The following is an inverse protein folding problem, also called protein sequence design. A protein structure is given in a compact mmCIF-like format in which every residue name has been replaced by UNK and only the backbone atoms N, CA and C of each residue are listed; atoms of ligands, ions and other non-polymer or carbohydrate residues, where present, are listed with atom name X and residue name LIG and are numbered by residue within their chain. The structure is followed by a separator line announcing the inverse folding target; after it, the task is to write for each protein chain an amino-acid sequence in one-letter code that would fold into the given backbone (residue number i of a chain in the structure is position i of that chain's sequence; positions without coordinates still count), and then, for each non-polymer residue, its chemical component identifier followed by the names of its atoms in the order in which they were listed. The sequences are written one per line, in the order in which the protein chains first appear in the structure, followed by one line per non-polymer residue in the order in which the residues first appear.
data_IF_146084102280
#
_entry.id   IF_146084102280
#
_cell.length_a   1.000
_cell.length_b   1.000
_cell.length_c   1.000
_cell.angle_alpha   90.00
_cell.angle_beta   90.00
_cell.angle_gamma   90.00
#
_symmetry.space_group_name_H-M   'P 1'
#
loop_
_entity.id
_entity.type
_entity.pdbx_description
1 polymer ?
#
# COMPACT_ATOMS: atom_id res chain seq x y z
N UNK A 1 112.63 35.52 -17.79
CA UNK A 1 111.85 35.72 -17.19
C UNK A 1 110.50 36.17 -15.51
N UNK A 2 110.36 37.19 -15.65
CA UNK A 2 109.72 38.28 -15.13
C UNK A 2 107.90 37.82 -15.70
N UNK A 3 107.59 37.93 -16.96
CA UNK A 3 106.40 36.90 -17.51
C UNK A 3 106.01 35.48 -16.89
N UNK A 4 107.03 35.01 -16.89
CA UNK A 4 106.26 33.66 -16.17
C UNK A 4 105.65 33.47 -14.98
N UNK A 5 106.43 34.17 -14.13
CA UNK A 5 106.27 34.72 -12.53
C UNK A 5 104.98 35.16 -12.61
N UNK A 6 104.47 36.39 -13.47
CA UNK A 6 103.01 37.14 -13.50
C UNK A 6 102.36 35.89 -13.92
N UNK A 7 102.09 35.02 -15.00
CA UNK A 7 101.46 34.25 -14.86
C UNK A 7 101.17 33.19 -14.85
N UNK A 8 101.97 32.78 -13.66
CA UNK A 8 101.99 31.67 -12.58
C UNK A 8 101.33 32.42 -11.63
N UNK A 9 101.41 33.48 -10.50
CA UNK A 9 100.29 34.22 -10.20
C UNK A 9 99.05 34.65 -10.30
N UNK A 10 98.55 34.77 -11.89
CA UNK A 10 97.52 35.39 -11.98
C UNK A 10 96.89 33.49 -12.33
N UNK A 11 97.38 32.77 -12.80
CA UNK A 11 96.89 31.08 -12.94
C UNK A 11 96.29 30.74 -11.34
N UNK A 12 97.74 30.90 -10.26
CA UNK A 12 97.22 30.61 -9.06
C UNK A 12 96.09 31.56 -8.66
N UNK A 13 95.91 32.60 -8.45
CA UNK A 13 94.70 33.66 -8.37
C UNK A 13 93.29 33.15 -8.96
N UNK A 14 93.70 33.26 -10.44
CA UNK A 14 92.30 32.71 -11.29
C UNK A 14 91.83 30.82 -10.33
N UNK A 15 92.70 29.67 -10.02
CA UNK A 15 92.59 29.03 -9.63
C UNK A 15 92.01 28.76 -8.11
N UNK A 16 92.55 29.87 -7.67
CA UNK A 16 91.87 29.84 -6.05
C UNK A 16 90.41 30.33 -6.04
N UNK A 17 90.14 31.57 -7.37
CA UNK A 17 88.63 31.96 -7.23
C UNK A 17 87.51 31.10 -8.09
N UNK A 18 88.38 29.97 -8.59
CA UNK A 18 87.76 29.16 -9.55
C UNK A 18 87.17 28.49 -8.17
N UNK A 19 88.32 27.68 -7.45
CA UNK A 19 87.98 27.03 -6.34
C UNK A 19 86.87 27.52 -5.50
N UNK A 20 86.98 28.70 -5.08
CA UNK A 20 85.87 29.38 -3.84
C UNK A 20 84.52 29.51 -5.02
N UNK A 21 84.39 29.96 -5.70
CA UNK A 21 83.27 30.16 -6.59
C UNK A 21 81.73 29.17 -6.40
N UNK A 22 81.95 27.93 -6.38
CA UNK A 22 80.64 26.80 -5.85
C UNK A 22 80.12 27.49 -4.49
N UNK A 23 81.18 27.93 -3.36
CA UNK A 23 80.04 28.67 -1.91
C UNK A 23 80.06 30.09 -2.37
N UNK A 24 80.55 31.18 -3.33
CA UNK A 24 80.13 32.54 -3.34
C UNK A 24 78.71 31.97 -3.95
N UNK A 25 78.40 31.04 -5.06
CA UNK A 25 76.99 30.47 -5.59
C UNK A 25 76.23 30.00 -4.55
N UNK A 26 76.95 29.22 -3.60
CA UNK A 26 75.59 28.84 -2.63
C UNK A 26 75.14 30.29 -1.31
N UNK A 27 75.75 30.99 -1.62
CA UNK A 27 75.93 31.51 -0.48
C UNK A 27 75.00 32.93 -1.30
N UNK A 28 75.21 33.55 -1.84
CA UNK A 28 74.19 33.91 -3.46
C UNK A 28 72.81 33.42 -3.27
N UNK A 29 73.14 31.97 -3.36
CA UNK A 29 71.75 31.36 -3.84
C UNK A 29 70.76 31.09 -1.91
N UNK A 30 71.80 31.26 -1.09
CA UNK A 30 70.64 31.03 0.31
C UNK A 30 70.20 32.78 0.19
N UNK A 31 71.26 33.58 -0.01
CA UNK A 31 70.70 35.44 0.53
C UNK A 31 69.09 35.80 -0.59
N UNK A 32 69.49 35.23 -2.22
CA UNK A 32 68.53 35.46 -2.85
C UNK A 32 66.98 34.67 -2.32
N UNK A 33 67.24 33.35 -1.98
CA UNK A 33 65.98 32.43 -1.03
C UNK A 33 65.49 33.12 -0.03
N UNK A 34 66.49 33.55 0.56
CA UNK A 34 66.12 34.49 2.03
C UNK A 34 65.36 35.67 1.80
N UNK A 35 66.06 36.56 0.90
CA UNK A 35 65.23 37.89 0.72
C UNK A 35 63.97 37.42 0.23
N UNK A 36 63.72 36.88 -1.21
CA UNK A 36 62.56 36.14 -1.24
C UNK A 36 61.59 35.66 -0.35
N UNK A 37 62.17 34.78 0.35
CA UNK A 37 60.67 34.30 1.34
C UNK A 37 60.55 35.52 2.30
N UNK A 38 61.50 36.65 2.63
CA UNK A 38 60.96 37.46 3.35
C UNK A 38 60.21 38.87 2.88
N UNK A 39 60.14 38.88 1.42
CA UNK A 39 59.62 39.94 0.49
C UNK A 39 58.05 39.08 0.46
N UNK A 40 58.20 37.59 0.31
CA UNK A 40 56.62 36.92 0.55
C UNK A 40 55.85 36.91 1.46
N UNK A 41 56.33 36.48 2.99
CA UNK A 41 55.96 36.63 3.97
C UNK A 41 55.02 38.21 4.11
N UNK A 42 56.13 39.25 3.87
CA UNK A 42 55.34 40.34 4.29
C UNK A 42 53.87 40.91 3.44
N UNK A 43 54.09 40.30 1.95
CA UNK A 43 52.77 40.20 1.17
C UNK A 43 51.56 39.33 1.99
N UNK A 44 52.47 38.35 2.27
CA UNK A 44 50.92 37.35 2.84
C UNK A 44 50.83 38.22 4.45
N UNK A 45 51.11 38.72 5.28
CA UNK A 45 51.27 39.58 6.15
C UNK A 45 49.82 40.46 6.07
N UNK A 46 50.40 41.37 4.59
CA UNK A 46 49.44 42.67 4.34
C UNK A 46 47.96 41.80 3.66
N UNK A 47 48.12 40.62 2.92
CA UNK A 47 47.03 40.17 2.62
C UNK A 47 46.00 39.79 3.81
N UNK A 48 46.82 39.61 5.11
CA UNK A 48 46.39 38.68 6.12
C UNK A 48 45.52 39.83 6.97
N UNK A 49 45.67 40.93 7.06
CA UNK A 49 45.51 42.55 7.87
C UNK A 49 44.59 43.14 6.52
N UNK A 50 43.87 42.73 5.58
CA UNK A 50 43.05 43.26 4.92
C UNK A 50 41.75 42.66 4.79
N UNK A 51 42.35 41.09 4.68
CA UNK A 51 41.47 40.17 4.22
C UNK A 51 39.43 40.69 4.71
N UNK A 52 39.67 41.10 6.27
CA UNK A 52 38.67 41.61 7.18
C UNK A 52 37.98 42.61 6.35
N UNK A 53 38.66 43.72 5.75
CA UNK A 53 38.54 44.82 5.09
C UNK A 53 37.73 44.39 3.30
N UNK A 54 38.26 43.47 2.91
CA UNK A 54 37.73 43.04 1.59
C UNK A 54 36.61 42.59 1.89
N UNK A 55 36.76 41.48 2.87
CA UNK A 55 34.88 40.74 3.50
C UNK A 55 33.53 41.61 3.25
N UNK A 56 34.60 42.70 4.03
CA UNK A 56 32.97 43.55 4.39
C UNK A 56 32.81 44.47 2.99
N UNK A 57 33.63 45.02 2.65
CA UNK A 57 33.40 45.87 0.94
C UNK A 57 32.63 44.74 0.02
N UNK A 58 33.18 43.11 -0.12
CA UNK A 58 32.44 42.55 -0.94
C UNK A 58 31.00 42.05 -0.52
N UNK A 59 30.87 41.88 1.21
CA UNK A 59 29.55 41.53 1.55
C UNK A 59 28.81 42.99 1.41
N UNK A 60 28.77 44.34 1.28
CA UNK A 60 28.23 45.34 1.54
C UNK A 60 27.97 45.32 -0.58
N UNK A 61 28.81 44.92 -1.48
CA UNK A 61 28.36 45.09 -2.86
C UNK A 61 27.42 44.03 -2.91
N UNK A 62 27.75 42.67 -2.72
CA UNK A 62 26.52 41.38 -3.00
C UNK A 62 25.27 42.33 -2.76
N UNK A 63 25.47 42.73 -1.33
CA UNK A 63 23.94 43.25 -1.03
C UNK A 63 22.96 44.41 -1.50
N UNK A 64 23.95 45.63 -2.19
CA UNK A 64 23.43 46.26 -2.67
C UNK A 64 22.99 45.65 -4.42
N UNK A 65 23.66 44.60 -4.63
CA UNK A 65 23.18 43.94 -6.05
C UNK A 65 21.93 43.19 -5.56
N UNK A 66 21.80 42.77 -4.46
CA UNK A 66 20.89 42.06 -4.10
C UNK A 66 19.43 42.96 -3.97
N UNK A 67 19.46 44.20 -3.31
CA UNK A 67 18.65 45.17 -3.00
C UNK A 67 18.50 45.87 -4.35
N UNK A 68 18.73 46.28 -4.89
CA UNK A 68 18.78 46.92 -6.66
C UNK A 68 17.97 46.24 -7.41
N UNK A 69 18.28 44.50 -7.24
CA UNK A 69 17.46 43.50 -8.10
C UNK A 69 16.20 43.02 -7.77
N UNK A 70 15.81 43.62 -6.36
CA UNK A 70 14.70 43.68 -5.49
C UNK A 70 13.40 44.44 -5.51
N UNK A 71 14.36 45.75 -5.73
CA UNK A 71 13.77 46.90 -5.68
C UNK A 71 13.05 46.56 -7.06
N UNK A 72 14.02 46.76 -8.29
CA UNK A 72 13.76 47.06 -9.92
C UNK A 72 12.05 45.41 -10.12
N UNK A 73 12.32 44.46 -9.31
CA UNK A 73 11.23 43.16 -9.51
C UNK A 73 10.19 44.03 -8.99
N UNK A 74 10.18 44.45 -7.36
CA UNK A 74 9.06 45.16 -6.94
C UNK A 74 8.50 46.48 -8.05
N UNK A 75 9.07 47.34 -8.38
CA UNK A 75 8.41 47.99 -9.48
C UNK A 75 7.87 47.47 -10.39
N UNK A 76 8.59 46.53 -11.12
CA UNK A 76 7.89 45.73 -12.35
C UNK A 76 6.61 45.54 -11.96
N UNK A 77 6.33 44.85 -10.83
CA UNK A 77 5.30 44.11 -10.04
C UNK A 77 4.08 45.34 -10.36
N UNK A 78 4.90 46.48 -9.19
CA UNK A 78 3.80 47.70 -9.39
C UNK A 78 3.09 48.09 -10.47
N UNK A 79 3.97 48.21 -11.44
CA UNK A 79 3.43 48.90 -12.62
C UNK A 79 2.23 48.12 -13.73
N UNK A 80 2.82 46.99 -13.26
CA UNK A 80 2.03 45.83 -14.17
C UNK A 80 0.79 45.68 -12.78
N UNK A 81 0.14 46.14 -11.92
CA UNK A 81 -0.85 45.61 -10.79
C UNK A 81 -1.96 45.80 -11.75
N UNK A 82 -1.91 46.94 -12.26
CA UNK A 82 -3.25 47.18 -13.11
C UNK A 82 -4.15 46.11 -14.25
N UNK A 83 -2.72 45.91 -14.86
CA UNK A 83 -2.77 45.12 -16.22
C UNK A 83 -3.12 43.37 -15.63
N UNK A 84 -2.67 43.10 -14.27
CA UNK A 84 -2.83 41.65 -13.98
C UNK A 84 -4.30 42.31 -13.35
N UNK A 85 -4.93 43.10 -12.69
CA UNK A 85 -6.33 42.90 -12.09
C UNK A 85 -7.11 43.17 -13.32
N UNK A 86 -6.66 43.29 -14.46
CA UNK A 86 -7.28 43.72 -15.62
C UNK A 86 -7.58 42.11 -16.19
N UNK A 87 -6.43 41.20 -15.99
CA UNK A 87 -6.47 39.93 -16.73
C UNK A 87 -6.98 39.19 -15.86
N UNK A 88 -7.60 39.20 -14.81
CA UNK A 88 -8.09 38.51 -13.93
C UNK A 88 -9.18 38.98 -13.37
N UNK A 89 -9.67 39.59 -13.86
CA UNK A 89 -11.29 40.33 -13.75
C UNK A 89 -11.50 39.80 -15.24
N UNK A 90 -11.77 39.71 -16.22
CA UNK A 90 -11.51 38.93 -17.44
C UNK A 90 -11.39 37.58 -17.16
N UNK A 91 -10.61 37.15 -16.61
CA UNK A 91 -10.82 35.46 -16.61
C UNK A 91 -11.60 34.51 -15.56
N UNK A 92 -12.00 35.83 -14.22
CA UNK A 92 -12.92 35.13 -13.54
C UNK A 92 -14.18 35.86 -14.40
N UNK A 93 -14.68 36.78 -15.22
CA UNK A 93 -15.92 37.01 -15.30
C UNK A 93 -16.19 35.99 -16.92
N UNK A 94 -14.96 35.39 -17.14
CA UNK A 94 -15.35 34.39 -18.71
C UNK A 94 -15.74 32.95 -17.82
N UNK A 95 -15.21 32.68 -16.68
CA UNK A 95 -15.12 31.87 -15.91
C UNK A 95 -16.89 31.52 -15.53
N UNK A 96 -17.16 32.88 -14.72
CA UNK A 96 -18.25 32.33 -14.24
C UNK A 96 -19.67 32.55 -15.74
N UNK A 97 -19.28 33.04 -16.76
CA UNK A 97 -20.02 32.92 -18.29
C UNK A 97 -20.41 31.48 -18.76
N UNK A 98 -18.89 30.69 -17.93
CA UNK A 98 -18.88 29.68 -18.46
C UNK A 98 -19.53 28.41 -17.76
N UNK A 99 -19.62 28.69 -16.78
CA UNK A 99 -20.33 28.27 -15.50
C UNK A 99 -21.98 28.16 -15.66
N UNK A 100 -21.94 29.77 -15.75
CA UNK A 100 -23.62 29.79 -15.82
C UNK A 100 -23.94 28.90 -16.98
N UNK A 101 -23.51 29.41 -18.38
CA UNK A 101 -23.74 28.70 -19.49
C UNK A 101 -23.76 26.87 -19.62
N UNK A 102 -22.57 26.28 -19.05
CA UNK A 102 -23.25 24.96 -18.25
C UNK A 102 -24.50 25.06 -17.13
N UNK A 103 -24.46 25.28 -16.56
CA UNK A 103 -26.06 25.63 -15.53
C UNK A 103 -27.67 25.53 -16.70
N UNK A 104 -27.51 26.75 -17.86
CA UNK A 104 -28.35 26.90 -18.60
C UNK A 104 -28.62 25.16 -19.44
N UNK A 105 -27.78 25.00 -20.42
CA UNK A 105 -27.52 24.49 -21.37
C UNK A 105 -27.20 22.66 -21.27
N UNK A 106 -26.60 22.49 -19.96
CA UNK A 106 -26.24 20.91 -19.72
C UNK A 106 -27.26 20.41 -19.46
N UNK A 107 -27.70 19.55 -20.20
CA UNK A 107 -28.83 17.92 -19.21
C UNK A 107 -28.87 18.34 -18.03
N UNK A 108 -27.32 17.49 -17.46
CA UNK A 108 -26.97 17.18 -15.65
C UNK A 108 -26.33 18.29 -15.73
N UNK A 109 -26.05 19.30 -15.15
CA UNK A 109 -24.50 20.15 -14.59
C UNK A 109 -24.21 19.59 -13.23
N UNK A 110 -22.96 19.89 -13.23
CA UNK A 110 -22.11 19.67 -11.97
C UNK A 110 -22.74 20.36 -10.52
N UNK A 111 -23.00 19.75 -9.56
CA UNK A 111 -23.55 20.28 -8.21
C UNK A 111 -22.71 21.09 -7.73
N UNK A 112 -21.40 21.14 -8.15
CA UNK A 112 -20.98 22.68 -7.60
C UNK A 112 -20.60 23.88 -8.33
N UNK A 113 -21.37 23.73 -9.64
CA UNK A 113 -22.13 24.34 -10.85
C UNK A 113 -23.55 25.24 -9.81
N UNK A 114 -24.48 24.45 -9.73
CA UNK A 114 -25.80 24.44 -9.54
C UNK A 114 -25.42 24.80 -8.31
N UNK A 115 -24.80 24.77 -7.33
CA UNK A 115 -24.44 25.64 -5.70
C UNK A 115 -24.21 26.80 -5.47
N UNK A 116 -23.31 27.02 -6.81
CA UNK A 116 -22.80 28.50 -7.08
C UNK A 116 -24.21 29.63 -7.20
N UNK A 117 -24.95 29.14 -8.07
CA UNK A 117 -26.50 29.82 -8.65
C UNK A 117 -27.96 29.48 -7.99
N UNK A 118 -27.54 28.28 -6.97
CA UNK A 118 -28.70 28.13 -6.06
C UNK A 118 -29.52 29.31 -5.62
N UNK A 119 -29.14 30.17 -5.27
CA UNK A 119 -29.75 31.29 -5.00
C UNK A 119 -30.57 31.98 -6.03
N UNK A 120 -30.46 31.49 -7.54
CA UNK A 120 -30.76 31.78 -9.04
C UNK A 120 -32.12 30.69 -8.88
N UNK A 121 -31.89 29.83 -9.00
CA UNK A 121 -32.74 28.58 -8.79
C UNK A 121 -34.45 28.89 -8.00
N UNK A 122 -35.32 29.57 -8.28
CA UNK A 122 -36.66 29.80 -7.86
C UNK A 122 -36.75 27.97 -7.57
N UNK A 123 -37.69 27.70 -6.20
CA UNK A 123 -38.34 26.74 -6.24
C UNK A 123 -39.28 26.33 -6.35
N UNK A 124 -39.04 25.07 -7.98
CA UNK A 124 -40.40 25.00 -9.06
C UNK A 124 -41.38 24.18 -8.51
N UNK A 125 -42.32 24.66 -8.67
CA UNK A 125 -43.68 23.54 -8.75
C UNK A 125 -43.74 21.61 -8.80
N UNK A 126 -42.62 21.77 -9.75
CA UNK A 126 -41.90 20.98 -10.16
C UNK A 126 -41.17 20.01 -8.80
N UNK A 127 -40.54 20.76 -8.06
CA UNK A 127 -39.31 20.13 -7.40
C UNK A 127 -40.25 19.93 -6.32
N UNK A 128 -40.86 20.61 -5.86
CA UNK A 128 -41.85 20.10 -4.85
C UNK A 128 -42.82 18.93 -5.00
N UNK A 129 -43.18 18.59 -6.36
CA UNK A 129 -43.91 17.39 -6.69
C UNK A 129 -42.79 15.94 -6.25
N UNK A 130 -41.63 16.19 -6.75
CA UNK A 130 -40.78 14.90 -7.15
C UNK A 130 -40.48 15.17 -5.11
N UNK A 131 -40.10 15.96 -4.12
CA UNK A 131 -40.31 16.42 -3.02
C UNK A 131 -41.67 15.13 -2.45
N UNK A 132 -42.54 15.58 -3.16
CA UNK A 132 -44.13 14.81 -2.24
C UNK A 132 -43.90 13.30 -2.39
N UNK A 133 -43.49 12.97 -4.19
CA UNK A 133 -43.14 11.64 -4.62
C UNK A 133 -41.95 10.61 -3.71
N UNK A 134 -40.82 11.47 -3.40
CA UNK A 134 -40.12 11.11 -2.02
C UNK A 134 -40.47 10.73 -1.25
N UNK A 135 -41.01 12.07 -0.32
CA UNK A 135 -41.72 11.21 1.43
C UNK A 135 -42.69 9.77 0.81
N UNK A 136 -43.74 10.16 -0.72
CA UNK A 136 -44.77 9.13 -0.46
C UNK A 136 -44.19 7.61 -0.62
N UNK A 137 -42.85 7.36 -1.74
CA UNK A 137 -42.00 6.33 -1.53
C UNK A 137 -41.44 5.67 0.07
N UNK A 138 -41.05 7.00 0.51
CA UNK A 138 -40.40 6.83 1.81
C UNK A 138 -41.31 5.77 2.63
N UNK A 139 -42.75 6.42 2.62
CA UNK A 139 -43.54 5.98 3.38
C UNK A 139 -44.06 4.13 3.14
N UNK A 140 -44.00 4.26 1.69
CA UNK A 140 -44.06 3.07 1.20
C UNK A 140 -43.12 1.95 1.68
N UNK A 141 -42.07 2.16 1.50
CA UNK A 141 -41.25 1.87 1.81
C UNK A 141 -41.01 1.39 3.77
N UNK A 142 -41.09 2.41 4.07
CA UNK A 142 -41.78 2.21 5.72
C UNK A 142 -42.24 1.11 6.10
N UNK A 143 -43.81 1.45 5.16
CA UNK A 143 -44.77 0.36 5.49
C UNK A 143 -44.60 -1.08 5.03
N UNK A 144 -43.78 -0.93 4.05
CA UNK A 144 -43.36 -2.24 3.74
C UNK A 144 -42.56 -3.46 4.09
N UNK A 145 -41.61 -2.32 5.07
CA UNK A 145 -40.70 -2.69 6.48
C UNK A 145 -41.07 -3.27 7.64
N UNK A 146 -42.33 -2.89 7.64
CA UNK A 146 -42.89 -3.17 8.93
C UNK A 146 -43.89 -4.46 8.53
N UNK A 147 -44.52 -4.62 7.66
CA UNK A 147 -45.13 -5.80 7.17
C UNK A 147 -44.25 -7.04 6.90
N UNK A 148 -43.06 -7.18 6.34
CA UNK A 148 -41.89 -7.50 6.43
C UNK A 148 -41.88 -7.90 7.57
N UNK A 149 -41.42 -7.11 8.72
CA UNK A 149 -40.90 -7.65 9.59
C UNK A 149 -42.03 -8.29 10.80
N UNK A 150 -43.31 -8.06 10.58
CA UNK A 150 -44.58 -8.91 10.92
C UNK A 150 -44.52 -9.80 10.56
N UNK A 151 -44.28 -10.88 9.22
CA UNK A 151 -44.20 -11.50 8.14
C UNK A 151 -43.02 -12.60 8.93
N UNK A 152 -41.67 -12.28 9.07
CA UNK A 152 -41.11 -12.45 9.67
C UNK A 152 -40.89 -13.58 11.23
N UNK A 153 -41.63 -12.77 12.06
CA UNK A 153 -42.38 -13.01 13.23
C UNK A 153 -43.31 -13.99 13.24
N UNK A 154 -44.00 -14.05 12.17
CA UNK A 154 -44.78 -14.77 12.08
C UNK A 154 -44.37 -16.13 11.51
N UNK A 155 -43.13 -16.28 10.64
CA UNK A 155 -42.45 -17.36 10.57
C UNK A 155 -41.55 -17.96 11.30
N UNK A 156 -40.89 -16.62 12.69
CA UNK A 156 -39.98 -17.68 13.64
C UNK A 156 -40.85 -18.73 14.19
N UNK A 157 -42.04 -18.28 14.62
CA UNK A 157 -43.43 -18.73 15.21
C UNK A 157 -43.65 -20.03 14.63
N UNK A 158 -43.65 -20.27 13.31
CA UNK A 158 -43.66 -21.50 12.60
C UNK A 158 -43.23 -21.97 12.85
N UNK A 159 -41.35 -21.75 12.13
CA UNK A 159 -40.12 -22.58 12.47
C UNK A 159 -40.38 -23.70 13.98
N UNK A 160 -40.34 -22.64 15.00
CA UNK A 160 -41.20 -23.35 15.95
C UNK A 160 -41.41 -24.49 15.91
N UNK A 161 -42.79 -24.00 15.80
CA UNK A 161 -44.17 -24.98 15.52
C UNK A 161 -43.44 -26.48 14.57
N UNK A 162 -42.66 -25.83 13.61
CA UNK A 162 -41.92 -27.11 12.98
C UNK A 162 -41.21 -27.91 13.54
N UNK A 163 -40.01 -27.44 14.46
CA UNK A 163 -39.23 -27.98 14.71
C UNK A 163 -39.90 -28.63 15.86
N UNK A 164 -40.85 -27.76 16.76
CA UNK A 164 -41.15 -28.89 17.66
C UNK A 164 -41.88 -30.18 16.94
N UNK A 165 -42.46 -29.85 16.46
CA UNK A 165 -43.55 -30.88 15.55
C UNK A 165 -42.43 -32.47 15.50
N UNK A 166 -41.57 -31.71 14.48
CA UNK A 166 -40.90 -32.76 14.15
C UNK A 166 -40.01 -33.73 15.54
N UNK A 167 -39.69 -32.86 16.19
CA UNK A 167 -38.93 -33.40 17.56
C UNK A 167 -39.96 -34.21 18.34
N UNK A 168 -41.04 -34.12 18.93
CA UNK A 168 -42.19 -34.51 18.90
C UNK A 168 -42.50 -35.76 18.40
N UNK A 169 -42.41 -36.21 16.72
CA UNK A 169 -42.50 -36.97 15.63
C UNK A 169 -41.56 -38.45 16.04
N UNK A 170 -40.38 -37.76 16.29
CA UNK A 170 -39.19 -38.35 16.07
C UNK A 170 -39.14 -38.95 17.80
N UNK A 171 -39.77 -38.24 18.43
CA UNK A 171 -39.76 -38.93 19.48
C UNK A 171 -40.28 -39.72 20.02
N UNK A 172 -41.46 -39.77 19.32
CA UNK A 172 -42.87 -40.84 19.25
C UNK A 172 -42.69 -41.74 18.11
N UNK A 173 -41.46 -41.65 16.85
CA UNK A 173 -41.40 -42.78 16.41
C UNK A 173 -40.30 -43.73 17.22
N UNK A 174 -39.23 -42.97 18.08
CA UNK A 174 -38.36 -43.64 18.84
C UNK A 174 -39.06 -44.53 20.15
N UNK A 175 -39.37 -44.33 21.14
CA UNK A 175 -40.76 -44.80 21.46
C UNK A 175 -41.81 -45.69 20.75
N UNK A 176 -42.58 -45.73 19.71
CA UNK A 176 -43.10 -47.00 19.42
C UNK A 176 -42.32 -47.99 19.03
N UNK A 177 -40.65 -47.64 18.56
CA UNK A 177 -39.50 -48.32 17.84
C UNK A 177 -39.32 -49.24 19.65
N UNK A 178 -39.09 -48.25 20.12
CA UNK A 178 -38.61 -49.08 21.51
C UNK A 178 -39.13 -49.91 22.46
N UNK A 179 -40.67 -49.81 22.46
CA UNK A 179 -42.22 -50.47 22.77
C UNK A 179 -42.25 -51.70 22.24
N UNK A 180 -41.45 -51.93 21.04
CA UNK A 180 -41.47 -52.89 20.09
C UNK A 180 -39.89 -53.96 20.75
N UNK A 181 -39.46 -53.27 21.72
CA UNK A 181 -37.86 -53.80 22.05
C UNK A 181 -37.66 -53.67 23.41
N UNK A 182 -38.69 -53.64 24.40
CA UNK A 182 -39.10 -53.38 26.06
C UNK A 182 -38.76 -55.31 26.16
N UNK A 183 -38.05 -55.68 25.91
CA UNK A 183 -37.44 -57.22 27.28
C UNK A 183 -36.69 -55.96 28.78
N UNK A 184 -36.85 -56.67 29.50
CA UNK A 184 -36.62 -55.83 30.68
C UNK A 184 -35.44 -55.31 31.59
N UNK A 185 -34.90 -55.12 30.54
CA UNK A 185 -33.21 -54.90 30.91
C UNK A 185 -32.31 -53.55 30.48
N UNK A 186 -33.71 -52.28 30.46
CA UNK A 186 -32.91 -51.07 29.90
C UNK A 186 -33.43 -49.54 30.70
N UNK A 187 -33.77 -49.48 31.61
CA UNK A 187 -33.76 -48.55 32.35
C UNK A 187 -32.69 -47.68 32.40
N UNK A 188 -31.83 -47.98 32.38
CA UNK A 188 -30.68 -46.96 32.94
C UNK A 188 -30.44 -46.10 31.24
N UNK A 189 -30.25 -46.77 29.83
CA UNK A 189 -30.27 -46.25 28.63
C UNK A 189 -31.31 -44.78 28.70
N UNK A 190 -32.41 -44.95 28.94
CA UNK A 190 -33.75 -43.94 29.15
C UNK A 190 -32.88 -42.71 29.70
N UNK A 191 -31.94 -43.09 30.66
CA UNK A 191 -31.44 -41.32 31.33
C UNK A 191 -30.48 -40.75 30.22
N UNK A 192 -29.47 -41.66 29.59
CA UNK A 192 -28.53 -41.42 28.53
C UNK A 192 -29.13 -40.91 27.86
N UNK A 193 -30.21 -40.97 27.09
CA UNK A 193 -30.84 -40.16 25.89
C UNK A 193 -31.57 -39.21 25.96
N UNK A 194 -32.03 -39.25 27.45
CA UNK A 194 -32.45 -37.27 27.63
C UNK A 194 -30.74 -36.75 28.24
N UNK A 195 -29.80 -36.78 28.23
CA UNK A 195 -28.71 -36.43 28.57
C UNK A 195 -28.79 -35.66 26.89
N UNK A 196 -28.97 -36.11 25.92
CA UNK A 196 -28.61 -36.13 24.16
C UNK A 196 -28.97 -34.24 24.24
N UNK A 197 -30.36 -33.65 25.05
CA UNK A 197 -30.35 -32.02 24.86
C UNK A 197 -29.07 -31.36 25.16
N UNK A 198 -28.07 -31.82 25.69
CA UNK A 198 -27.24 -31.04 25.92
C UNK A 198 -26.14 -30.48 25.17
N UNK A 199 -26.34 -31.69 23.96
CA UNK A 199 -25.16 -31.60 22.65
C UNK A 199 -25.56 -30.86 21.46
N UNK A 200 -27.24 -30.20 21.68
CA UNK A 200 -27.78 -29.86 20.55
C UNK A 200 -26.99 -28.10 20.43
N UNK A 201 -25.69 -27.68 20.11
CA UNK A 201 -25.37 -26.71 20.08
C UNK A 201 -26.68 -24.97 20.47
N UNK A 202 -26.68 -23.65 19.93
CA UNK A 202 -27.31 -22.75 19.69
C UNK A 202 -28.29 -23.60 18.73
N UNK A 203 -28.60 -24.28 17.96
CA UNK A 203 -29.65 -24.64 16.76
C UNK A 203 -30.63 -25.35 18.04
N UNK A 204 -30.61 -25.82 19.07
CA UNK A 204 -31.64 -26.50 19.67
C UNK A 204 -32.43 -25.49 20.17
N UNK A 205 -34.22 -26.40 19.60
CA UNK A 205 -35.29 -24.95 19.95
C UNK A 205 -35.77 -24.72 21.27
N UNK A 206 -35.22 -23.61 21.44
CA UNK A 206 -35.25 -22.88 22.95
C UNK A 206 -35.47 -21.33 22.31
N UNK A 207 -36.45 -21.21 22.93
CA UNK A 207 -36.53 -19.10 22.72
C UNK A 207 -34.98 -18.72 23.02
N UNK A 208 -34.54 -18.74 24.12
CA UNK A 208 -33.37 -17.99 24.90
C UNK A 208 -31.89 -18.06 23.61
N UNK A 209 -32.12 -19.50 23.07
CA UNK A 209 -31.02 -20.32 22.21
C UNK A 209 -31.09 -19.21 20.87
N UNK A 210 -32.18 -19.02 20.74
CA UNK A 210 -32.65 -18.56 19.14
C UNK A 210 -32.08 -16.79 19.46
N UNK A 211 -32.79 -16.46 20.25
CA UNK A 211 -32.20 -14.87 20.35
C UNK A 211 -30.87 -14.88 20.71
N UNK A 212 -30.06 -15.71 21.11
CA UNK A 212 -28.91 -15.43 20.86
C UNK A 212 -28.27 -15.62 19.54
N UNK A 213 -28.80 -17.00 18.67
CA UNK A 213 -28.33 -16.57 18.09
C UNK A 213 -28.65 -15.63 16.79
N UNK A 214 -30.30 -14.89 16.90
CA UNK A 214 -30.25 -13.52 16.33
C UNK A 214 -29.25 -12.39 17.17
N UNK A 215 -28.90 -12.40 18.21
CA UNK A 215 -27.90 -11.80 18.40
C UNK A 215 -26.36 -11.70 17.59
N UNK A 216 -26.11 -13.33 17.60
CA UNK A 216 -25.06 -13.31 16.45
C UNK A 216 -25.07 -12.75 15.05
N UNK A 217 -26.30 -13.25 14.77
CA UNK A 217 -26.56 -12.56 13.52
C UNK A 217 -25.75 -11.24 13.32
N UNK A 218 -26.97 -10.34 14.04
CA UNK A 218 -26.53 -9.01 14.28
C UNK A 218 -24.97 -8.55 14.33
N UNK A 219 -24.46 -9.81 14.83
CA UNK A 219 -23.18 -9.49 15.32
C UNK A 219 -21.97 -9.80 14.07
N UNK A 220 -22.55 -10.77 13.34
CA UNK A 220 -21.89 -11.01 12.22
C UNK A 220 -21.91 -10.15 10.83
N UNK A 221 -23.60 -9.74 10.61
CA UNK A 221 -23.45 -8.60 10.02
C UNK A 221 -22.71 -6.91 10.08
N UNK A 222 -22.80 -6.75 11.33
CA UNK A 222 -21.51 -5.52 11.68
C UNK A 222 -20.56 -6.28 11.36
N UNK A 223 -20.11 -6.83 11.91
CA UNK A 223 -18.47 -7.91 11.39
C UNK A 223 -18.09 -7.50 9.56
N UNK A 224 -19.11 -7.86 8.85
CA UNK A 224 -19.26 -7.71 7.68
C UNK A 224 -19.33 -6.30 7.15
N UNK A 225 -19.99 -5.25 7.73
CA UNK A 225 -20.17 -3.81 7.07
C UNK A 225 -19.23 -3.39 7.54
N UNK A 226 -18.70 -3.50 9.05
CA UNK A 226 -17.55 -2.98 8.92
C UNK A 226 -16.44 -3.34 9.53
N UNK A 227 -15.43 -3.44 8.09
CA UNK A 227 -14.06 -4.41 7.99
C UNK A 227 -12.92 -3.55 9.38
N UNK A 228 -12.98 -2.92 9.86
CA UNK A 228 -11.83 -2.42 10.60
C UNK A 228 -11.69 -3.36 12.02
N UNK A 229 -13.10 -3.94 12.55
CA UNK A 229 -12.95 -4.87 13.62
C UNK A 229 -11.93 -6.13 13.48
N UNK A 230 -12.43 -6.56 11.91
CA UNK A 230 -11.68 -8.22 11.41
C UNK A 230 -10.31 -7.72 11.16
N UNK A 231 -9.83 -6.12 10.68
CA UNK A 231 -8.69 -5.61 10.25
C UNK A 231 -7.95 -5.82 11.38
N UNK A 232 -8.19 -5.04 12.34
CA UNK A 232 -7.65 -4.94 13.71
C UNK A 232 -7.22 -6.67 14.09
N UNK A 233 -8.11 -7.81 14.16
CA UNK A 233 -8.20 -8.77 14.76
C UNK A 233 -7.40 -9.67 14.00
N UNK A 234 -7.23 -9.67 12.85
CA UNK A 234 -6.59 -10.34 12.12
C UNK A 234 -4.45 -9.94 12.02
N UNK A 235 -4.66 -8.42 12.44
CA UNK A 235 -3.51 -8.09 12.76
C UNK A 235 -2.76 -8.10 14.37
N UNK A 236 -3.83 -8.69 15.29
CA UNK A 236 -3.12 -9.25 16.97
C UNK A 236 -3.12 -10.59 17.03
N UNK A 237 -3.38 -11.45 15.78
CA UNK A 237 -2.96 -12.82 15.35
C UNK A 237 -1.75 -13.14 15.31
N UNK A 238 -0.94 -14.47 16.15
CA UNK A 238 0.40 -14.62 16.20
C UNK A 238 0.67 -15.18 14.83
N UNK A 239 1.51 -14.93 14.02
CA UNK A 239 2.67 -14.78 13.00
C UNK A 239 3.14 -16.39 12.95
N UNK A 240 2.20 -17.08 13.20
CA UNK A 240 2.13 -18.72 12.55
C UNK A 240 2.46 -18.85 11.33
N UNK A 241 3.02 -20.04 11.24
CA UNK A 241 3.32 -20.13 9.48
C UNK A 241 2.44 -20.42 9.02
N UNK A 242 1.31 -20.79 9.74
CA UNK A 242 -0.47 -21.23 9.14
C UNK A 242 -1.44 -20.02 9.00
N UNK A 243 -2.25 -19.53 8.50
CA UNK A 243 -3.14 -18.67 8.47
C UNK A 243 -4.45 -19.33 8.48
N UNK A 244 -4.44 -20.87 8.39
CA UNK A 244 -5.74 -21.72 7.95
C UNK A 244 -6.87 -21.63 9.53
N UNK A 245 -6.33 -21.56 10.66
CA UNK A 245 -7.36 -20.98 10.95
C UNK A 245 -8.74 -19.69 10.67
N UNK A 246 -7.44 -18.56 10.73
CA UNK A 246 -8.11 -17.36 10.26
C UNK A 246 -8.66 -17.23 8.82
N UNK A 247 -7.95 -18.18 8.16
CA UNK A 247 -8.47 -18.51 6.92
C UNK A 247 -10.23 -19.15 6.58
N UNK A 248 -10.45 -19.89 7.40
CA UNK A 248 -11.66 -20.84 7.68
C UNK A 248 -12.59 -19.75 8.43
N UNK A 249 -12.66 -18.63 9.18
CA UNK A 249 -13.25 -18.01 10.52
C UNK A 249 -13.55 -16.67 9.30
N UNK A 250 -12.75 -16.19 8.71
CA UNK A 250 -13.19 -14.91 8.03
C UNK A 250 -14.07 -15.80 6.35
N UNK A 251 -13.58 -16.99 6.06
CA UNK A 251 -14.19 -17.15 4.75
C UNK A 251 -15.64 -17.97 5.22
N UNK A 252 -16.11 -18.31 6.23
CA UNK A 252 -16.91 -18.73 6.76
C UNK A 252 -18.13 -17.45 6.99
N UNK A 253 -17.49 -16.16 7.78
CA UNK A 253 -18.18 -15.57 7.95
C UNK A 253 -18.89 -14.36 6.48
N UNK A 254 -17.94 -14.90 6.03
CA UNK A 254 -18.26 -14.12 4.10
C UNK A 254 -18.69 -15.01 3.36
N UNK A 255 -19.29 -15.96 3.88
CA UNK A 255 -19.77 -17.22 3.09
C UNK A 255 -19.35 -17.78 2.15
N UNK A 256 -17.67 -17.79 1.88
CA UNK A 256 -16.98 -17.68 0.76
C UNK A 256 -17.15 -17.05 -0.52
N UNK A 257 -17.67 -15.52 -0.10
CA UNK A 257 -18.09 -15.10 -1.38
C UNK A 257 -18.86 -15.60 -2.18
N UNK A 258 -19.93 -16.58 -1.98
CA UNK A 258 -20.67 -17.01 -2.89
C UNK A 258 -21.49 -16.06 -3.78
N UNK A 259 -22.25 -14.48 -2.52
CA UNK A 259 -23.01 -14.02 -3.32
C UNK A 259 -21.76 -12.75 -3.87
N UNK A 260 -22.48 -11.67 -4.65
CA UNK A 260 -22.09 -10.58 -5.41
C UNK A 260 -22.04 -9.40 -4.09
N UNK A 261 -23.38 -9.18 -3.36
CA UNK A 261 -22.50 -8.50 -2.17
C UNK A 261 -21.30 -9.01 -0.96
N UNK A 262 -21.42 -10.38 -0.77
CA UNK A 262 -20.20 -10.86 0.11
C UNK A 262 -19.24 -11.16 -0.62
N UNK A 263 -19.14 -10.95 -2.02
CA UNK A 263 -17.48 -10.93 -2.82
C UNK A 263 -16.84 -9.42 -2.61
N UNK A 264 -17.99 -8.83 -2.22
CA UNK A 264 -17.75 -6.56 -2.50
C UNK A 264 -17.16 -6.42 -0.80
N UNK A 265 -18.21 -6.86 -0.12
CA UNK A 265 -17.60 -6.94 1.47
C UNK A 265 -16.24 -7.59 1.72
N UNK A 266 -16.18 -8.99 1.36
CA UNK A 266 -15.24 -9.25 1.31
C UNK A 266 -13.69 -8.60 1.02
N UNK A 267 -14.05 -8.04 0.04
CA UNK A 267 -13.07 -7.43 -1.00
C UNK A 267 -12.16 -6.19 -0.33
N UNK A 268 -13.86 -5.38 0.47
CA UNK A 268 -13.59 -4.60 1.05
C UNK A 268 -12.46 -4.47 2.61
N UNK A 269 -12.82 -5.87 3.03
CA UNK A 269 -11.86 -6.15 4.11
C UNK A 269 -10.41 -6.50 4.06
N UNK A 270 -9.92 -6.96 3.01
CA UNK A 270 -9.31 -7.22 2.17
C UNK A 270 -8.14 -5.81 2.12
N UNK A 271 -8.78 -4.94 1.36
CA UNK A 271 -8.25 -3.22 1.15
C UNK A 271 -8.11 -2.86 2.58
N UNK A 272 -8.91 -2.91 3.46
CA UNK A 272 -8.93 -2.18 4.87
C UNK A 272 -7.39 -2.77 5.33
N UNK A 273 -7.45 -4.26 5.50
CA UNK A 273 -6.80 -4.93 6.06
C UNK A 273 -5.23 -4.75 5.85
N UNK A 274 -5.12 -4.89 4.16
CA UNK A 274 -3.85 -4.11 3.42
C UNK A 274 -2.83 -2.59 3.69
N UNK A 275 -4.00 -2.23 3.78
CA UNK A 275 -3.60 -0.39 4.04
C UNK A 275 -2.68 -0.59 5.47
N UNK A 276 -3.65 -1.48 6.46
CA UNK A 276 -3.11 -1.58 7.69
C UNK A 276 -2.00 -1.86 7.93
N UNK A 277 -1.88 -3.26 7.27
CA UNK A 277 -0.30 -3.92 7.08
C UNK A 277 0.50 -2.97 6.43
N UNK A 278 0.38 -2.87 5.47
CA UNK A 278 1.42 -1.69 4.86
C UNK A 278 1.87 -0.30 5.64
N UNK A 279 0.57 0.35 6.14
CA UNK A 279 1.32 1.33 7.09
C UNK A 279 1.37 1.28 8.44
N UNK A 280 1.39 -0.25 9.03
CA UNK A 280 2.06 -0.51 10.42
C UNK A 280 2.94 -1.39 10.50
N UNK A 281 3.21 -2.84 9.48
CA UNK A 281 4.37 -3.10 9.35
C UNK A 281 5.55 -3.19 8.29
N UNK A 282 5.19 -2.68 7.08
CA UNK A 282 6.77 -2.41 6.13
C UNK A 282 6.71 -1.41 6.16
N UNK A 283 8.18 -1.47 6.41
CA UNK A 283 9.05 -0.18 6.42
C UNK A 283 9.68 -0.44 5.25
N UNK A 284 9.97 -0.89 4.15
CA UNK A 284 10.68 -1.69 3.45
C UNK A 284 10.11 -1.76 2.25
N UNK A 285 10.06 -1.88 1.15
CA UNK A 285 9.28 -2.15 0.03
C UNK A 285 9.23 -3.59 -0.23
N UNK A 286 10.65 -4.22 -0.13
CA UNK A 286 11.27 -5.31 -0.31
C UNK A 286 10.59 -6.20 0.60
N UNK A 287 10.27 -6.00 1.76
CA UNK A 287 9.72 -6.54 3.04
C UNK A 287 8.63 -7.32 2.34
N UNK A 288 7.63 -6.89 1.21
CA UNK A 288 6.42 -7.17 1.42
C UNK A 288 7.20 -8.55 0.46
N UNK A 289 7.87 -8.65 -0.47
CA UNK A 289 8.38 -10.15 -1.04
C UNK A 289 9.28 -10.90 -0.45
N UNK A 290 9.87 -10.64 0.88
CA UNK A 290 10.23 -11.87 1.52
C UNK A 290 10.20 -11.78 2.48
N UNK A 291 9.10 -11.20 3.35
CA UNK A 291 8.49 -11.61 4.62
C UNK A 291 7.47 -12.08 4.67
N UNK A 292 6.62 -12.55 5.64
CA UNK A 292 5.37 -13.22 5.47
C UNK A 292 4.26 -11.91 5.82
N UNK A 293 3.77 -11.34 5.02
CA UNK A 293 2.81 -10.72 5.13
C UNK A 293 1.47 -11.40 5.16
N UNK A 294 0.30 -11.29 6.50
CA UNK A 294 -0.31 -12.10 6.46
C UNK A 294 -1.98 -12.26 5.88
N UNK A 295 -2.36 -10.66 5.37
CA UNK A 295 -3.20 -10.63 4.59
C UNK A 295 -2.91 -10.78 3.36
N UNK A 296 -1.57 -10.60 2.78
CA UNK A 296 -1.21 -10.99 1.58
C UNK A 296 -1.72 -12.87 1.27
N UNK A 297 -0.65 -13.59 2.24
CA UNK A 297 -1.66 -14.72 1.94
C UNK A 297 -2.67 -15.42 2.32
N UNK A 298 -3.92 -14.38 2.92
CA UNK A 298 -5.24 -14.94 3.37
C UNK A 298 -5.88 -14.58 1.63
N UNK A 299 -5.74 -13.33 0.85
CA UNK A 299 -5.77 -13.07 -0.26
C UNK A 299 -5.39 -13.94 -1.14
N UNK A 300 -4.48 -14.74 -0.78
CA UNK A 300 -3.86 -15.84 -1.72
C UNK A 300 -3.94 -16.77 -1.65
N UNK A 301 -4.67 -17.34 -0.62
CA UNK A 301 -5.62 -18.97 -0.02
C UNK A 301 -6.98 -18.42 -0.37
N UNK A 302 -7.75 -17.35 -0.26
CA UNK A 302 -8.96 -16.82 -0.81
C UNK A 302 -9.28 -17.53 -2.51
N UNK A 303 -8.09 -16.79 -3.11
CA UNK A 303 -8.20 -17.03 -4.37
C UNK A 303 -7.52 -18.87 -5.16
N UNK A 304 -7.04 -19.73 -4.09
CA UNK A 304 -6.60 -21.01 -4.03
C UNK A 304 -7.98 -21.75 -4.06
N UNK A 305 -9.65 -21.72 -3.44
CA UNK A 305 -10.64 -22.24 -2.53
C UNK A 305 -11.62 -22.38 -3.76
N UNK A 306 -12.01 -21.24 -4.23
CA UNK A 306 -12.89 -21.69 -5.12
C UNK A 306 -12.95 -20.90 -6.38
N UNK A 307 -12.86 -19.50 -6.48
CA UNK A 307 -12.84 -18.63 -8.10
C UNK A 307 -11.55 -18.72 -8.67
N UNK A 308 -10.12 -18.82 -7.84
CA UNK A 308 -8.92 -18.30 -8.70
C UNK A 308 -8.16 -19.90 -9.28
N UNK A 309 -8.68 -21.35 -8.76
CA UNK A 309 -8.28 -22.24 -9.28
C UNK A 309 -8.67 -22.65 -10.97
N UNK A 310 -9.85 -21.93 -11.46
CA UNK A 310 -10.72 -22.12 -13.01
C UNK A 310 -9.55 -21.60 -13.48
N UNK A 311 -9.20 -20.08 -12.95
CA UNK A 311 -7.85 -18.62 -14.12
C UNK A 311 -6.63 -19.47 -13.82
N UNK A 312 -6.21 -19.83 -13.05
CA UNK A 312 -4.89 -20.33 -13.19
C UNK A 312 -4.87 -21.52 -14.14
N UNK A 313 -5.45 -22.58 -14.09
CA UNK A 313 -5.68 -23.99 -14.61
C UNK A 313 -6.11 -23.30 -16.38
N UNK A 314 -7.33 -22.39 -16.63
CA UNK A 314 -6.94 -21.83 -18.24
C UNK A 314 -5.88 -21.11 -18.11
N UNK A 315 -5.28 -20.37 -17.34
CA UNK A 315 -4.21 -19.53 -18.42
C UNK A 315 -3.05 -20.74 -18.04
N UNK A 316 -2.41 -21.45 -17.05
CA UNK A 316 -1.24 -22.34 -17.03
C UNK A 316 -1.30 -23.27 -17.63
N UNK A 317 -3.05 -23.93 -18.03
CA UNK A 317 -3.28 -25.46 -18.13
C UNK A 317 -2.98 -25.94 -19.60
N UNK A 318 -3.03 -24.77 -20.53
CA UNK A 318 -2.32 -25.57 -21.68
C UNK A 318 -0.43 -25.39 -22.06
N UNK A 319 0.05 -24.89 -21.44
CA UNK A 319 1.32 -24.76 -21.53
C UNK A 319 1.91 -25.84 -20.59
N UNK A 320 1.25 -25.97 -19.58
CA UNK A 320 1.64 -27.21 -18.72
C UNK A 320 1.49 -28.47 -19.64
N UNK A 321 0.34 -28.42 -20.29
CA UNK A 321 -0.08 -29.86 -21.38
C UNK A 321 1.19 -29.97 -22.12
N UNK A 322 1.18 -29.09 -23.08
CA UNK A 322 2.17 -28.94 -24.30
C UNK A 322 3.24 -28.99 -23.65
N UNK A 323 4.07 -28.90 -22.48
CA UNK A 323 5.24 -28.93 -21.91
C UNK A 323 5.29 -30.85 -21.59
N UNK A 324 4.34 -31.16 -20.89
CA UNK A 324 4.40 -32.86 -20.47
C UNK A 324 3.61 -33.33 -21.75
N UNK A 325 3.79 -33.04 -22.80
CA UNK A 325 3.30 -33.69 -24.36
C UNK A 325 4.86 -34.20 -25.02
N UNK A 326 5.47 -32.65 -25.13
CA UNK A 326 6.96 -32.81 -25.41
C UNK A 326 7.88 -34.08 -25.16
N UNK A 327 7.65 -35.22 -25.25
CA UNK A 327 8.23 -36.13 -24.60
C UNK A 327 10.63 -35.42 -24.69
N UNK A 328 10.55 -35.10 -26.25
CA UNK A 328 12.31 -34.75 -26.54
C UNK A 328 12.71 -33.25 -25.39
N UNK A 329 11.55 -32.84 -24.57
CA UNK A 329 12.03 -31.45 -24.46
C UNK A 329 13.41 -31.89 -23.10
N UNK A 330 14.59 -30.78 -23.83
CA UNK A 330 15.58 -30.87 -22.80
C UNK A 330 15.23 -29.41 -22.28
N UNK A 331 14.89 -29.36 -20.76
CA UNK A 331 15.45 -27.84 -20.35
C UNK A 331 16.44 -28.34 -19.42
N UNK A 332 17.59 -28.68 -19.64
CA UNK A 332 18.74 -29.01 -18.84
C UNK A 332 19.72 -27.71 -19.26
N UNK A 333 19.82 -26.87 -18.31
CA UNK A 333 20.98 -25.48 -18.75
C UNK A 333 22.14 -26.07 -18.26
N UNK A 334 22.61 -27.28 -16.72
CA UNK A 334 23.61 -27.06 -16.66
C UNK A 334 24.68 -27.82 -17.36
N UNK A 335 26.11 -27.62 -17.84
CA UNK A 335 26.54 -28.01 -18.61
C UNK A 335 26.97 -29.51 -17.98
N UNK A 336 27.36 -29.48 -16.90
CA UNK A 336 27.68 -31.08 -16.35
C UNK A 336 26.82 -31.82 -16.97
N UNK A 337 25.64 -31.78 -16.35
CA UNK A 337 24.27 -32.43 -16.49
C UNK A 337 24.32 -33.13 -18.23
N UNK A 338 24.13 -31.78 -18.70
CA UNK A 338 23.92 -32.24 -20.40
C UNK A 338 25.72 -33.24 -20.81
N UNK A 339 26.91 -32.98 -20.46
CA UNK A 339 27.70 -33.27 -20.72
C UNK A 339 27.52 -35.19 -20.24
N UNK A 340 27.22 -35.15 -19.27
CA UNK A 340 26.90 -36.70 -18.39
C UNK A 340 25.58 -37.27 -19.70
N UNK A 341 24.64 -36.95 -19.88
CA UNK A 341 23.90 -37.41 -20.87
C UNK A 341 24.30 -37.06 -22.36
N UNK A 342 25.08 -36.84 -22.39
CA UNK A 342 25.72 -37.34 -23.96
C UNK A 342 26.73 -38.31 -23.98
N UNK A 343 27.55 -38.07 -22.52
CA UNK A 343 28.20 -39.88 -22.89
C UNK A 343 27.74 -40.67 -22.70
N UNK A 344 26.56 -40.96 -21.80
CA UNK A 344 25.87 -41.93 -21.30
C UNK A 344 25.07 -41.92 -22.73
N UNK A 345 24.45 -41.60 -23.19
CA UNK A 345 24.12 -41.62 -25.14
C UNK A 345 24.87 -42.41 -25.68
N UNK A 346 26.08 -41.92 -25.93
CA UNK A 346 27.09 -42.17 -26.69
C UNK A 346 27.82 -44.02 -25.90
N UNK A 347 27.96 -43.83 -24.55
CA UNK A 347 28.47 -45.30 -23.94
C UNK A 347 27.20 -46.46 -24.34
N UNK A 348 25.79 -46.09 -24.69
CA UNK A 348 24.57 -46.65 -25.10
C UNK A 348 24.62 -47.43 -26.52
N UNK A 349 24.96 -46.46 -26.83
CA UNK A 349 25.50 -46.78 -28.73
C UNK A 349 26.40 -47.23 -29.19
N UNK A 350 27.49 -47.36 -28.21
CA UNK A 350 28.43 -47.63 -28.63
C UNK A 350 28.85 -49.19 -27.88
N UNK A 351 28.41 -49.50 -26.70
CA UNK A 351 28.34 -50.40 -25.90
C UNK A 351 29.61 -51.20 -25.11
N UNK A 352 30.57 -49.85 -25.03
CA UNK A 352 31.69 -49.55 -24.64
C UNK A 352 31.59 -48.20 -23.21
N UNK A 353 32.06 -48.69 -22.03
CA UNK A 353 32.12 -47.56 -21.14
C UNK A 353 33.83 -46.66 -21.58
#
# INVERSE_FOLDING_TARGET
MRGFLVRTDLSARKHFLQKQLPAIVKIQSHWRGYRQRSDYQKRLYHLRDNTDAVIKIQSWVRMWQARKRYRARLRHFKSNIAAVVKIQAFVRANKARGDYRLLVHAKNPPLSVVRKFAHLLEHSDHDFREEWELMRMREEVVQHIRSSRHLEQGLNVMDIKIGLLVKNRITLQEVVSHCKKLTKKNKGQLSDLMAIDKQKGLKALSREKREKLEAYQHLFYLLQTEPVYLAKLIFQMPQNRSTKFMDSVIFSLYNYAANQREGYLLLRLFTTALREEIKSKVDQVREIVTGNPTVTKLVVSFYRHVRGQNALREILGPVVREVLQDKSLGIRTDPIDVYKSWVNQMETQTGQR
#
